data_IF_959658431384
#
_entry.id   IF_959658431384
#
_cell.length_a   1.000
_cell.length_b   1.000
_cell.length_c   1.000
_cell.angle_alpha   90.00
_cell.angle_beta   90.00
_cell.angle_gamma   90.00
#
_symmetry.space_group_name_H-M   'P 1'
#
loop_
_entity.id
_entity.type
_entity.pdbx_description
1 polymer ?
#
# COMPACT_ATOMS: atom_id res chain seq x y z
N UNK A 1 31.23 -18.94 5.53
CA UNK A 1 30.36 -18.07 6.32
C UNK A 1 29.06 -16.93 5.48
N UNK A 2 29.86 -16.84 4.33
CA UNK A 2 28.60 -15.65 3.56
C UNK A 2 27.33 -16.65 2.95
N UNK A 3 27.63 -18.31 3.12
CA UNK A 3 26.63 -19.22 2.06
C UNK A 3 25.34 -19.34 2.99
N UNK A 4 26.12 -19.34 4.18
CA UNK A 4 24.93 -19.89 5.38
C UNK A 4 23.75 -18.84 6.01
N UNK A 5 25.06 -17.37 5.95
CA UNK A 5 24.53 -16.61 6.40
C UNK A 5 22.96 -16.23 4.89
N UNK A 6 23.18 -16.22 3.97
CA UNK A 6 22.55 -15.84 2.74
C UNK A 6 20.86 -16.96 2.86
N UNK A 7 21.32 -18.57 3.12
CA UNK A 7 20.31 -19.24 3.33
C UNK A 7 19.26 -19.21 4.78
N UNK A 8 19.96 -18.44 5.71
CA UNK A 8 19.51 -18.00 7.55
C UNK A 8 18.23 -16.92 6.42
N UNK A 9 18.82 -15.74 5.62
CA UNK A 9 17.83 -14.79 5.50
C UNK A 9 16.45 -15.45 4.39
N UNK A 10 17.50 -16.24 3.50
CA UNK A 10 16.04 -16.41 2.70
C UNK A 10 14.81 -17.36 3.17
N UNK A 11 15.78 -18.36 4.60
CA UNK A 11 14.43 -19.03 5.25
C UNK A 11 13.64 -18.08 5.99
N UNK A 12 14.48 -17.09 6.95
CA UNK A 12 13.87 -15.89 7.50
C UNK A 12 12.66 -15.41 6.64
N UNK A 13 12.98 -14.86 5.66
CA UNK A 13 12.10 -14.42 4.38
C UNK A 13 10.94 -14.97 3.93
N UNK A 14 11.04 -16.10 3.52
CA UNK A 14 9.65 -17.28 3.48
C UNK A 14 8.73 -17.65 4.88
N UNK A 15 9.49 -17.50 6.20
CA UNK A 15 8.92 -17.79 7.31
C UNK A 15 7.85 -16.61 7.24
N UNK A 16 8.69 -15.50 7.18
CA UNK A 16 7.72 -13.95 7.16
C UNK A 16 6.40 -14.57 5.90
N UNK A 17 6.80 -14.28 5.06
CA UNK A 17 5.56 -14.18 3.85
C UNK A 17 4.71 -15.04 4.25
N UNK A 18 5.02 -16.58 4.52
CA UNK A 18 3.52 -16.91 4.79
C UNK A 18 3.07 -16.84 6.50
N UNK A 19 3.59 -15.88 6.98
CA UNK A 19 2.45 -15.60 7.80
C UNK A 19 1.52 -13.97 7.65
N UNK A 20 1.91 -13.80 6.46
CA UNK A 20 1.36 -12.39 5.64
C UNK A 20 0.03 -12.39 5.30
N UNK A 21 -1.07 -12.03 6.06
CA UNK A 21 -2.67 -12.38 5.34
C UNK A 21 -3.40 -11.02 4.74
N UNK A 22 -4.53 -11.19 4.47
CA UNK A 22 -5.37 -10.95 3.94
C UNK A 22 -5.76 -9.58 4.48
N UNK A 23 -5.61 -8.26 3.94
CA UNK A 23 -6.02 -6.79 5.21
C UNK A 23 -4.33 -6.67 5.56
N UNK A 24 -3.66 -7.36 5.79
CA UNK A 24 -2.26 -6.78 5.83
C UNK A 24 -2.32 -5.31 5.31
N UNK A 25 -0.90 -4.54 5.96
CA UNK A 25 -0.52 -3.72 4.62
C UNK A 25 0.64 -3.75 5.19
N UNK A 26 1.31 -3.39 3.77
CA UNK A 26 2.79 -3.33 3.05
C UNK A 26 3.24 -1.71 2.71
N UNK A 27 3.97 -1.24 3.23
CA UNK A 27 4.67 0.35 3.49
C UNK A 27 5.65 0.46 2.54
N UNK A 28 5.77 1.11 1.50
CA UNK A 28 6.89 1.17 1.05
C UNK A 28 7.60 2.59 1.16
N UNK A 29 8.62 2.70 1.38
CA UNK A 29 10.05 3.90 1.28
C UNK A 29 10.88 3.58 0.00
N UNK A 30 10.31 4.59 -1.10
CA UNK A 30 11.17 4.85 -2.21
C UNK A 30 12.36 5.38 -2.09
N UNK A 31 13.50 5.92 -2.92
CA UNK A 31 14.75 6.99 -2.97
C UNK A 31 14.46 8.29 -4.00
N UNK A 32 13.68 8.13 -4.67
CA UNK A 32 13.04 9.08 -5.50
C UNK A 32 12.79 10.09 -5.32
N UNK A 33 12.32 11.37 -6.27
CA UNK A 33 12.53 12.72 -5.54
C UNK A 33 10.83 13.06 -4.94
N UNK A 34 10.15 11.79 -5.46
CA UNK A 34 8.96 11.85 -4.69
C UNK A 34 8.71 11.21 -3.86
N UNK A 35 9.10 10.22 -3.42
CA UNK A 35 9.05 9.72 -2.29
C UNK A 35 9.67 10.42 -1.37
N UNK A 36 10.82 11.24 -1.44
CA UNK A 36 11.55 12.24 -0.72
C UNK A 36 10.79 13.54 -0.15
N UNK A 37 9.38 13.96 -0.82
CA UNK A 37 8.82 15.07 -1.17
C UNK A 37 7.48 14.11 -0.12
N UNK A 38 7.00 13.38 -0.52
CA UNK A 38 6.04 12.62 0.58
C UNK A 38 6.25 12.23 1.99
N UNK A 39 7.58 11.54 2.08
CA UNK A 39 8.27 11.32 3.36
C UNK A 39 8.44 12.77 4.19
N UNK A 40 8.71 13.56 3.57
CA UNK A 40 8.95 15.19 4.41
C UNK A 40 7.62 15.79 4.58
N UNK A 41 6.48 15.73 3.81
CA UNK A 41 5.25 16.03 3.97
C UNK A 41 4.57 15.52 4.91
N UNK A 42 4.57 13.78 4.85
CA UNK A 42 4.10 12.69 6.03
C UNK A 42 5.00 13.04 7.20
N UNK A 43 6.05 13.21 7.26
CA UNK A 43 6.68 13.35 8.72
C UNK A 43 7.31 11.70 8.92
N UNK A 44 7.23 10.97 8.09
CA UNK A 44 6.71 9.48 8.31
C UNK A 44 7.84 8.62 6.95
N UNK A 45 8.86 7.89 7.27
CA UNK A 45 9.90 7.03 6.44
C UNK A 45 9.00 6.28 5.06
N UNK A 46 7.30 6.59 5.40
CA UNK A 46 6.62 5.79 4.49
C UNK A 46 6.21 7.18 3.31
N UNK A 47 6.13 6.54 2.22
CA UNK A 47 5.87 7.05 0.90
C UNK A 47 4.80 6.47 0.09
N UNK A 48 4.73 5.05 0.12
CA UNK A 48 3.43 4.97 -0.15
C UNK A 48 3.18 3.11 0.48
N UNK A 49 2.05 3.33 0.51
CA UNK A 49 1.16 1.88 1.06
C UNK A 49 0.48 0.99 -0.07
N UNK A 50 0.11 -0.41 0.66
CA UNK A 50 -0.84 -1.44 -0.43
C UNK A 50 -1.38 -2.72 0.63
N UNK A 51 -2.61 -2.64 0.08
CA UNK A 51 -3.31 -3.87 1.57
C UNK A 51 -3.03 -5.08 0.47
N UNK A 52 -2.24 -6.28 1.33
CA UNK A 52 -2.71 -7.44 1.29
C UNK A 52 -3.98 -7.68 0.69
N UNK A 53 -4.14 -8.53 -0.88
CA UNK A 53 -5.51 -8.74 -1.22
C UNK A 53 -5.79 -10.14 -1.31
N UNK A 54 -4.48 -10.96 -1.51
CA UNK A 54 -4.49 -12.26 -1.14
C UNK A 54 -3.44 -12.79 -1.06
N UNK A 55 -2.75 -13.61 -0.14
CA UNK A 55 -1.81 -14.68 0.16
C UNK A 55 -1.79 -15.93 -0.18
N UNK A 56 -2.24 -16.57 -1.42
CA UNK A 56 -1.90 -18.25 -1.74
C UNK A 56 -2.19 -17.72 -3.64
N UNK A 57 -2.22 -17.16 -4.22
CA UNK A 57 -2.83 -16.49 -5.00
C UNK A 57 -1.78 -17.22 -6.66
N UNK A 58 -2.51 -18.42 -7.27
CA UNK A 58 -1.09 -18.92 -8.09
C UNK A 58 -0.97 -18.14 -8.75
N UNK A 59 0.13 -18.77 -9.39
CA UNK A 59 1.16 -18.32 -10.68
C UNK A 59 2.10 -19.31 -10.69
N UNK A 60 2.76 -18.78 -12.16
CA UNK A 60 3.62 -19.67 -12.82
C UNK A 60 4.74 -20.73 -12.41
N UNK A 61 4.96 -20.09 -10.86
CA UNK A 61 6.47 -20.02 -10.04
C UNK A 61 5.69 -20.68 -8.33
N UNK A 62 4.31 -20.57 -8.48
CA UNK A 62 3.79 -21.26 -7.16
C UNK A 62 2.42 -20.34 -6.62
N UNK A 63 2.63 -20.58 -5.25
CA UNK A 63 1.76 -19.30 -4.59
C UNK A 63 2.46 -18.37 -4.30
N UNK A 64 1.30 -17.46 -4.72
CA UNK A 64 1.91 -15.49 -4.34
C UNK A 64 1.06 -14.88 -3.72
N UNK A 65 1.75 -13.73 -2.62
CA UNK A 65 0.69 -12.37 -2.37
C UNK A 65 0.45 -11.54 -3.02
N UNK A 66 -1.04 -11.02 -3.55
CA UNK A 66 -1.46 -10.21 -4.61
C UNK A 66 -1.18 -9.11 -3.37
N UNK A 67 -0.85 -7.91 -3.47
CA UNK A 67 -1.36 -6.35 -3.25
C UNK A 67 -2.44 -5.86 -4.18
N UNK A 68 -3.21 -4.90 -3.26
CA UNK A 68 -4.11 -3.98 -4.30
C UNK A 68 -3.21 -2.19 -3.65
N UNK A 69 -3.41 -1.47 -4.46
CA UNK A 69 -2.60 -0.25 -4.06
C UNK A 69 -3.00 0.66 -5.68
N UNK A 70 -2.99 2.35 -4.95
CA UNK A 70 -3.39 2.88 -5.71
C UNK A 70 -2.11 3.89 -5.95
N UNK A 71 -2.11 3.96 -7.50
CA UNK A 71 -0.73 4.72 -7.84
C UNK A 71 -0.88 5.01 -9.31
N UNK A 72 0.35 6.49 -9.43
CA UNK A 72 0.26 6.97 -10.75
C UNK A 72 1.20 5.88 -11.57
N UNK A 73 2.12 5.12 -11.20
CA UNK A 73 3.38 4.61 -11.39
C UNK A 73 3.20 3.65 -12.40
N UNK A 74 2.88 3.18 -13.90
CA UNK A 74 2.85 2.22 -14.48
C UNK A 74 4.03 1.55 -15.38
N UNK A 75 5.12 1.59 -14.61
CA UNK A 75 6.09 1.17 -14.97
C UNK A 75 6.41 -0.83 -14.69
N UNK A 76 5.61 -0.65 -13.57
CA UNK A 76 5.41 -2.19 -12.63
C UNK A 76 4.31 -3.13 -13.59
N UNK A 77 4.39 -3.92 -14.23
CA UNK A 77 3.26 -4.36 -15.12
C UNK A 77 2.21 -4.98 -14.25
N UNK A 78 1.28 -4.96 -14.26
CA UNK A 78 0.15 -5.43 -13.13
C UNK A 78 0.02 -6.71 -12.94
N UNK A 79 -0.63 -7.31 -11.75
CA UNK A 79 -0.85 -9.02 -12.12
C UNK A 79 -0.98 -9.85 -13.15
N UNK A 80 -1.74 -9.31 -14.13
CA UNK A 80 -2.04 -9.93 -15.48
C UNK A 80 -1.52 -10.09 -16.45
N UNK A 81 0.20 -9.82 -15.88
CA UNK A 81 1.46 -9.08 -17.12
C UNK A 81 0.97 -7.90 -17.76
N UNK A 82 -0.05 -7.06 -18.06
CA UNK A 82 -0.40 -6.06 -18.75
C UNK A 82 0.38 -5.21 -17.99
N UNK A 83 0.84 -3.71 -19.29
CA UNK A 83 0.95 -2.48 -18.80
C UNK A 83 -0.32 -1.74 -17.66
N UNK A 84 0.10 -1.42 -16.68
CA UNK A 84 -0.78 -0.65 -15.37
C UNK A 84 -1.43 0.43 -16.22
N UNK A 85 -2.49 0.49 -15.88
CA UNK A 85 -3.02 2.02 -16.07
C UNK A 85 -3.44 2.92 -14.51
N UNK A 86 -3.58 4.00 -14.70
CA UNK A 86 -3.17 4.81 -13.31
C UNK A 86 -4.29 4.76 -12.63
N UNK A 87 -4.13 4.72 -11.24
CA UNK A 87 -5.18 3.95 -10.50
C UNK A 87 -5.03 3.06 -9.73
N UNK A 88 -6.18 2.04 -9.42
CA UNK A 88 -6.39 1.15 -8.57
C UNK A 88 -5.40 0.09 -9.30
N UNK A 89 -4.67 -0.61 -8.60
CA UNK A 89 -3.35 -1.90 -9.54
C UNK A 89 -3.20 -2.67 -8.54
N UNK A 90 -3.66 -4.06 -9.24
CA UNK A 90 -3.11 -5.67 -8.53
C UNK A 90 -1.65 -5.58 -8.72
N UNK A 91 -1.05 -6.49 -8.10
CA UNK A 91 0.37 -6.46 -8.15
C UNK A 91 0.55 -7.76 -7.50
N UNK A 92 1.87 -8.63 -7.86
CA UNK A 92 2.33 -9.51 -7.21
C UNK A 92 3.66 -8.94 -6.12
N UNK A 93 3.29 -9.00 -4.59
CA UNK A 93 4.66 -8.42 -4.03
C UNK A 93 5.65 -9.04 -4.08
N UNK A 94 5.80 -10.10 -4.58
CA UNK A 94 7.38 -10.36 -5.20
C UNK A 94 7.79 -9.26 -6.14
N UNK A 95 7.10 -8.99 -7.31
CA UNK A 95 7.41 -8.21 -8.49
C UNK A 95 7.59 -6.68 -8.19
N UNK A 96 6.85 -5.93 -6.80
CA UNK A 96 7.07 -4.43 -6.21
C UNK A 96 7.86 -4.80 -5.52
N UNK A 97 8.27 -5.87 -4.15
CA UNK A 97 9.60 -6.35 -3.81
C UNK A 97 10.87 -5.92 -5.22
N UNK A 98 11.37 -6.97 -5.77
CA UNK A 98 11.94 -6.55 -6.71
C UNK A 98 12.19 -4.89 -7.68
N UNK A 99 10.99 -4.47 -7.74
CA UNK A 99 11.38 -3.09 -8.00
C UNK A 99 12.18 -2.52 -7.06
N UNK A 100 11.71 -2.28 -5.99
CA UNK A 100 12.14 -1.27 -4.59
C UNK A 100 13.17 -2.07 -4.51
N UNK A 101 14.04 -3.06 -4.47
CA UNK A 101 15.13 -3.76 -4.28
C UNK A 101 16.65 -2.66 -4.42
N UNK A 102 16.49 -1.97 -5.59
CA UNK A 102 17.47 -1.00 -5.81
C UNK A 102 17.40 0.29 -5.31
N UNK A 103 16.25 0.75 -4.79
CA UNK A 103 15.68 1.93 -4.67
C UNK A 103 14.79 2.34 -3.83
N UNK A 104 14.94 1.66 -2.47
CA UNK A 104 13.98 1.54 -1.04
C UNK A 104 13.98 0.71 -0.89
N UNK A 105 12.93 0.28 0.89
CA UNK A 105 12.75 -0.53 1.49
C UNK A 105 11.24 -0.68 1.68
N UNK A 106 11.14 -1.81 2.28
CA UNK A 106 9.62 -2.20 2.54
C UNK A 106 9.17 -2.55 3.83
N UNK A 107 8.23 -2.57 4.34
CA UNK A 107 7.38 -2.77 5.70
C UNK A 107 6.49 -3.47 5.32
N UNK A 108 6.05 -4.63 6.68
CA UNK A 108 4.69 -5.25 6.71
C UNK A 108 4.11 -5.28 8.32
N UNK A 109 2.93 -4.54 7.85
CA UNK A 109 2.16 -4.06 8.95
C UNK A 109 0.82 -5.14 9.04
N UNK A 110 1.48 -6.16 10.42
CA UNK A 110 0.52 -7.15 10.56
C UNK A 110 -0.57 -6.47 10.62
N UNK A 111 -1.86 -6.89 10.97
CA UNK A 111 -3.47 -6.81 11.39
C UNK A 111 -2.90 -7.34 13.14
N UNK A 112 -3.41 -6.65 14.11
CA UNK A 112 -3.68 -7.07 15.73
C UNK A 112 -4.52 -8.30 15.43
N UNK A 113 -5.85 -8.20 14.79
CA UNK A 113 -7.21 -9.11 14.56
C UNK A 113 -6.69 -10.17 13.47
N UNK A 114 -6.80 -11.08 13.94
CA UNK A 114 -6.89 -11.77 11.99
C UNK A 114 -8.90 -11.62 11.82
N UNK A 115 -8.85 -11.08 10.74
CA UNK A 115 -10.35 -11.37 9.70
C UNK A 115 -10.48 -12.60 10.10
N UNK A 116 -12.50 -12.57 9.86
CA UNK A 116 -13.00 -13.49 9.48
C UNK A 116 -12.70 -13.94 7.80
N UNK A 117 -12.99 -15.01 7.20
CA UNK A 117 -13.59 -15.39 6.32
C UNK A 117 -14.36 -14.56 5.24
N UNK A 118 -15.34 -14.04 6.04
CA UNK A 118 -16.54 -13.27 5.70
C UNK A 118 -16.54 -11.96 5.11
N UNK A 119 -15.17 -11.55 6.29
CA UNK A 119 -14.87 -10.35 5.83
C UNK A 119 -13.91 -10.10 5.22
N UNK A 120 -13.13 -11.09 4.76
CA UNK A 120 -11.59 -11.28 3.95
C UNK A 120 -12.44 -11.48 2.85
N UNK A 121 -13.66 -11.89 2.43
CA UNK A 121 -14.46 -12.00 1.25
C UNK A 121 -15.04 -11.15 0.63
N UNK A 122 -15.82 -10.09 1.70
CA UNK A 122 -16.13 -8.86 1.26
C UNK A 122 -15.15 -7.43 0.79
N UNK A 123 -14.00 -7.19 1.87
CA UNK A 123 -12.84 -6.58 1.56
C UNK A 123 -12.28 -7.03 -0.33
N UNK A 124 -11.78 -8.39 -0.37
CA UNK A 124 -11.90 -8.68 -1.64
C UNK A 124 -12.49 -8.40 -2.46
N UNK A 125 -13.65 -7.92 -2.29
CA UNK A 125 -14.61 -8.81 -3.62
C UNK A 125 -14.74 -7.07 -3.63
N UNK A 126 -14.83 -6.01 -2.91
CA UNK A 126 -14.78 -4.92 -3.24
C UNK A 126 -13.37 -4.16 -3.73
N UNK A 127 -12.23 -4.63 -3.49
CA UNK A 127 -11.01 -4.57 -4.23
C UNK A 127 -10.37 -5.25 -5.98
N UNK A 128 -11.31 -5.96 -5.86
CA UNK A 128 -11.53 -6.58 -7.02
C UNK A 128 -12.39 -5.73 -7.70
N UNK A 129 -13.50 -5.58 -7.70
CA UNK A 129 -14.40 -4.74 -8.50
C UNK A 129 -13.89 -3.23 -8.71
N UNK A 130 -13.00 -2.62 -7.72
CA UNK A 130 -12.37 -1.22 -8.01
C UNK A 130 -11.39 -1.46 -9.38
N UNK A 131 -10.63 -2.49 -9.37
CA UNK A 131 -9.93 -2.98 -10.20
C UNK A 131 -10.18 -3.17 -11.56
N UNK A 132 -11.43 -3.92 -11.12
CA UNK A 132 -11.80 -4.60 -12.76
C UNK A 132 -12.83 -3.23 -13.57
N UNK A 133 -13.22 -2.73 -12.91
CA UNK A 133 -13.40 -1.13 -13.30
C UNK A 133 -12.88 -0.67 -13.88
N UNK A 134 -11.34 -0.43 -13.59
CA UNK A 134 -10.37 0.03 -13.73
C UNK A 134 -10.28 1.77 -13.11
N UNK A 135 -10.97 1.56 -11.82
CA UNK A 135 -11.50 3.19 -11.24
C UNK A 135 -10.40 4.16 -11.40
N UNK A 136 -10.99 5.02 -12.31
CA UNK A 136 -10.38 6.47 -12.66
C UNK A 136 -9.60 6.93 -11.22
N UNK A 137 -8.26 7.37 -11.36
CA UNK A 137 -7.36 8.51 -10.35
C UNK A 137 -8.75 9.29 -10.55
N UNK A 138 -9.50 9.36 -8.99
CA UNK A 138 -10.40 10.45 -8.47
C UNK A 138 -9.70 11.82 -7.84
N UNK A 139 -8.26 12.02 -8.71
CA UNK A 139 -7.95 13.70 -8.21
C UNK A 139 -7.81 14.35 -7.02
N UNK A 140 -9.46 14.76 -6.31
CA UNK A 140 -10.41 15.97 -5.94
C UNK A 140 -10.34 16.12 -4.74
N UNK A 141 -11.17 15.15 -3.84
CA UNK A 141 -11.57 14.78 -2.58
C UNK A 141 -10.16 14.48 -1.62
N UNK A 142 -9.71 13.90 -1.40
CA UNK A 142 -8.26 13.51 -0.60
C UNK A 142 -7.35 14.56 0.02
N UNK A 143 -6.88 15.43 -1.38
CA UNK A 143 -5.88 16.44 -1.09
C UNK A 143 -6.17 17.24 -0.66
N UNK A 144 -7.55 18.09 -1.55
CA UNK A 144 -8.01 18.81 -0.93
C UNK A 144 -8.55 19.18 0.50
N UNK A 145 -9.16 17.88 1.21
CA UNK A 145 -9.81 17.38 2.33
C UNK A 145 -8.34 17.63 3.43
N UNK A 146 -7.43 16.69 2.83
CA UNK A 146 -5.97 17.16 3.72
C UNK A 146 -5.68 18.13 3.48
N UNK A 147 -5.13 18.94 2.63
CA UNK A 147 -4.90 20.17 2.77
C UNK A 147 -5.18 21.32 3.34
N UNK A 148 -7.23 20.93 3.44
CA UNK A 148 -7.91 21.65 4.47
C UNK A 148 -7.60 21.62 6.06
N UNK A 149 -8.08 20.04 6.23
CA UNK A 149 -7.16 19.76 7.28
C UNK A 149 -5.98 19.90 8.42
N UNK A 150 -5.12 20.59 7.44
CA UNK A 150 -3.47 20.80 7.95
C UNK A 150 -3.42 22.02 7.58
N UNK A 151 -4.40 23.00 7.29
CA UNK A 151 -3.99 24.47 6.87
C UNK A 151 -3.22 24.92 5.91
N UNK A 152 -2.98 24.27 4.68
CA UNK A 152 -1.61 24.40 3.97
C UNK A 152 -2.40 25.40 2.58
N UNK A 153 -3.50 26.23 2.66
CA UNK A 153 -3.60 26.80 1.10
C UNK A 153 -3.08 27.94 2.05
N UNK A 154 -3.05 29.05 0.41
CA UNK A 154 -2.63 30.54 0.65
C UNK A 154 -4.40 30.57 -0.49
N UNK A 155 -4.03 32.02 -0.16
CA UNK A 155 -5.74 32.88 -0.82
C UNK A 155 -5.36 32.92 -2.01
N UNK A 156 -4.10 32.47 -2.66
CA UNK A 156 -4.17 32.75 -4.16
C UNK A 156 -4.12 31.15 -5.36
N UNK A 157 -4.12 30.15 -4.56
CA UNK A 157 -4.95 28.66 -4.96
C UNK A 157 -4.18 28.35 -6.12
N UNK A 158 -3.39 28.56 -6.57
CA UNK A 158 -2.39 27.81 -7.48
C UNK A 158 -1.27 27.01 -7.16
N UNK A 159 -1.07 25.71 -7.27
CA UNK A 159 0.03 24.29 -6.73
C UNK A 159 -0.25 23.82 -8.18
N UNK A 160 -0.06 23.35 -9.13
CA UNK A 160 0.25 22.41 -9.88
C UNK A 160 0.17 21.17 -9.15
N UNK A 161 -0.86 20.25 -8.91
CA UNK A 161 -0.79 18.73 -8.56
C UNK A 161 0.42 18.13 -9.05
N UNK A 162 1.52 17.59 -8.22
CA UNK A 162 2.39 16.57 -9.05
C UNK A 162 2.12 15.19 -8.66
N UNK A 163 3.05 14.23 -8.85
CA UNK A 163 3.44 12.59 -8.13
C UNK A 163 2.87 12.28 -6.85
N UNK A 164 3.12 13.64 -6.17
CA UNK A 164 3.11 13.53 -4.33
C UNK A 164 1.51 13.40 -4.03
N UNK A 165 0.62 13.15 -5.34
CA UNK A 165 -0.55 13.07 -4.51
C UNK A 165 -1.00 11.37 -4.53
N UNK A 166 -0.20 10.97 -5.30
CA UNK A 166 -0.47 9.39 -5.49
C UNK A 166 0.05 8.63 -3.80
N UNK A 167 1.05 9.61 -3.10
CA UNK A 167 0.79 9.04 -1.82
C UNK A 167 -0.58 9.05 -0.97
N UNK A 168 -1.02 10.10 -0.98
CA UNK A 168 -2.81 9.83 -1.10
C UNK A 168 -3.56 9.70 -1.09
N UNK A 169 -3.19 9.28 -2.14
CA UNK A 169 -4.62 8.06 -2.63
C UNK A 169 -4.05 6.62 -2.30
N UNK A 170 -2.68 6.04 -1.91
CA UNK A 170 -2.74 4.93 -1.67
C UNK A 170 -3.03 4.76 -0.04
N UNK A 171 -2.98 5.60 0.64
CA UNK A 171 -3.92 5.51 1.97
C UNK A 171 -4.77 5.41 2.07
N UNK A 172 -5.86 6.82 1.31
CA UNK A 172 -7.46 6.24 1.29
C UNK A 172 -7.64 4.94 1.10
N UNK A 173 -7.51 4.48 -0.30
CA UNK A 173 -7.95 3.47 -0.66
C UNK A 173 -7.71 2.19 0.53
N UNK A 174 -6.51 2.07 1.24
CA UNK A 174 -6.01 0.96 2.41
C UNK A 174 -7.08 1.50 3.32
N UNK A 175 -7.10 2.71 3.61
CA UNK A 175 -8.42 3.04 5.11
C UNK A 175 -9.59 2.96 4.39
N UNK A 176 -10.39 3.16 2.89
CA UNK A 176 -11.24 2.02 2.95
C UNK A 176 -11.58 0.78 2.78
N UNK A 177 -10.84 -0.04 2.44
CA UNK A 177 -10.44 -1.26 2.89
C UNK A 177 -10.87 -1.93 4.40
N UNK A 178 -10.14 -1.09 5.32
CA UNK A 178 -10.16 -1.36 6.55
C UNK A 178 -11.25 -1.20 7.09
N UNK A 179 -11.79 -0.27 6.47
CA UNK A 179 -13.30 0.55 6.94
C UNK A 179 -14.29 -0.74 6.89
N UNK A 180 -14.35 -1.33 5.57
CA UNK A 180 -14.99 -2.36 4.84
C UNK A 180 -14.70 -3.56 5.69
N UNK A 181 -13.57 -3.56 6.04
CA UNK A 181 -13.05 -5.21 6.80
C UNK A 181 -13.86 -4.71 8.27
N UNK A 182 -14.51 -3.48 8.79
CA UNK A 182 -14.78 -3.49 10.05
C UNK A 182 -13.88 -3.05 10.90
N UNK A 183 -12.29 -3.16 10.44
CA UNK A 183 -11.48 -2.90 11.50
C UNK A 183 -11.20 -1.07 12.20
N UNK A 184 -11.22 -0.76 10.98
CA UNK A 184 -11.67 1.33 11.72
C UNK A 184 -12.87 1.60 11.62
N UNK A 185 -13.39 2.95 12.48
CA UNK A 185 -14.26 3.50 12.42
C UNK A 185 -15.34 3.86 11.29
N UNK A 186 -15.96 3.62 11.18
CA UNK A 186 -16.48 4.58 9.73
C UNK A 186 -16.83 5.45 9.11
N UNK A 187 -16.74 5.86 10.52
CA UNK A 187 -16.46 7.69 10.17
C UNK A 187 -15.27 8.43 10.66
N UNK A 188 -14.60 8.09 10.31
CA UNK A 188 -13.40 7.82 9.96
C UNK A 188 -13.21 8.54 8.16
N UNK A 189 -12.58 9.91 8.12
CA UNK A 189 -12.22 10.16 6.90
C UNK A 189 -11.11 9.41 5.83
N UNK A 190 -10.77 8.84 5.08
CA UNK A 190 -9.96 7.95 4.49
C UNK A 190 -9.06 8.65 3.72
N UNK A 191 -9.61 10.17 3.11
CA UNK A 191 -9.06 10.92 1.81
C UNK A 191 -7.81 11.68 3.32
N UNK A 192 -8.32 11.76 4.42
CA UNK A 192 -7.61 12.46 5.18
C UNK A 192 -6.49 11.72 6.19
N UNK A 193 -5.94 10.95 5.62
CA UNK A 193 -4.91 9.90 6.45
C UNK A 193 -3.78 9.73 5.05
N UNK A 194 -2.87 10.39 5.26
CA UNK A 194 -1.12 10.25 4.84
C UNK A 194 -0.79 8.35 4.99
N UNK A 195 0.49 7.77 4.23
CA UNK A 195 0.50 7.06 4.35
C UNK A 195 1.35 6.58 6.13
N UNK A 196 1.94 7.21 5.98
CA UNK A 196 2.62 7.46 7.66
C UNK A 196 1.52 7.65 8.54
N UNK A 197 0.26 8.48 8.75
CA UNK A 197 -0.97 8.60 9.49
C UNK A 197 -1.82 6.89 9.62
N UNK A 198 -1.65 6.28 8.25
CA UNK A 198 -2.09 4.86 8.15
C UNK A 198 -1.64 3.84 9.48
N UNK A 199 -0.43 4.07 8.79
CA UNK A 199 0.02 2.85 9.36
C UNK A 199 0.75 2.85 10.92
N UNK A 200 0.50 4.14 11.45
CA UNK A 200 0.20 4.41 13.14
C UNK A 200 -1.26 3.87 13.56
N UNK A 201 -2.15 3.36 13.13
CA UNK A 201 -3.26 3.64 13.64
C UNK A 201 -2.84 1.94 14.39
N UNK A 202 -3.91 1.66 15.78
CA UNK A 202 -3.73 1.04 16.48
C UNK A 202 -3.79 -0.37 15.97
N UNK A 203 -4.76 -0.30 15.15
CA UNK A 203 -5.17 -1.81 14.28
C UNK A 203 -3.75 -2.53 14.51
N UNK A 204 -2.46 -2.14 13.82
CA UNK A 204 -1.91 -2.88 13.51
C UNK A 204 -0.34 -3.39 14.50
N UNK A 205 -0.18 -4.11 14.42
CA UNK A 205 1.33 -5.01 15.67
C UNK A 205 2.47 -4.24 14.80
N UNK A 206 3.44 -4.27 15.54
CA UNK A 206 4.97 -4.14 14.68
C UNK A 206 4.88 -4.34 13.91
N UNK A 207 5.81 -3.44 13.35
CA UNK A 207 5.95 -3.73 11.37
C UNK A 207 7.22 -4.25 11.66
N UNK A 208 7.71 -5.21 10.86
CA UNK A 208 8.62 -5.94 10.56
C UNK A 208 9.43 -5.39 9.10
N UNK A 209 10.83 -5.02 8.67
CA UNK A 209 11.45 -4.97 7.90
C UNK A 209 10.93 -6.17 6.47
N UNK A 210 10.38 -5.69 5.80
CA UNK A 210 10.71 -7.30 4.72
C UNK A 210 11.55 -6.85 3.11
N UNK A 211 11.86 -5.48 3.57
CA UNK A 211 12.87 -5.33 2.24
C UNK A 211 13.89 -4.49 2.36
N UNK A 212 15.14 -4.27 3.51
CA UNK A 212 15.93 -3.49 3.78
C UNK A 212 16.82 -2.67 3.19
#
# INVERSE_FOLDING_TARGET
>A
MLYQSKVTLINKMDGIFSQINPGDVIAFSGNGLDSRIIRWFTRSPYSHVGIVLDNKYPNKQGEDILIAESTTYTIVPDFQEQKSLKGVQVHWLSHRLDFYKACGRAWWFPLEQQLSHDIISQMQSWLWHLYESQTPFSTRKSIGAWLAKNKYFDAEGKKKLSQSSAGLFCSELVAEALQIAGIIDSKLNPAAHTPGDLVNLECFREPTLILP
#
